data_IF_143005014511
#
_entry.id   IF_143005014511
#
_cell.length_a   1.000
_cell.length_b   1.000
_cell.length_c   1.000
_cell.angle_alpha   90.00
_cell.angle_beta   90.00
_cell.angle_gamma   90.00
#
_symmetry.space_group_name_H-M   'P 1'
#
loop_
_entity.id
_entity.type
_entity.pdbx_description
1 polymer ?
#
# COMPACT_ATOMS: atom_id res chain seq x y z
N UNK A 1 6.10 -11.57 11.65
CA UNK A 1 7.19 -11.54 11.77
C UNK A 1 7.82 -11.35 10.20
N UNK A 2 7.40 -9.78 9.94
CA UNK A 2 7.43 -9.73 8.37
C UNK A 2 9.43 -9.13 7.60
N UNK A 3 9.61 -10.23 7.10
CA UNK A 3 11.34 -10.33 6.50
C UNK A 3 10.80 -9.07 4.98
N UNK A 4 11.62 -8.50 5.25
CA UNK A 4 12.34 -7.60 3.81
C UNK A 4 12.46 -8.10 2.59
N UNK A 5 11.80 -8.11 1.39
CA UNK A 5 11.83 -9.01 0.08
C UNK A 5 12.55 -8.00 -0.69
N UNK A 6 14.26 -8.10 -1.00
CA UNK A 6 14.82 -7.78 -2.06
C UNK A 6 14.75 -9.15 -2.76
N UNK A 7 13.71 -8.82 -4.04
CA UNK A 7 13.68 -10.10 -4.84
C UNK A 7 14.81 -9.87 -5.90
N UNK A 8 16.15 -10.71 -6.07
CA UNK A 8 16.81 -10.51 -7.26
C UNK A 8 16.45 -11.37 -8.16
N UNK A 9 15.59 -11.40 -9.27
CA UNK A 9 15.39 -12.45 -10.46
C UNK A 9 16.75 -12.01 -11.37
N UNK A 10 17.00 -13.42 -11.24
CA UNK A 10 18.52 -13.65 -12.48
C UNK A 10 17.75 -14.49 -13.42
N UNK A 11 17.17 -14.08 -14.58
CA UNK A 11 16.92 -14.69 -15.75
C UNK A 11 18.91 -15.08 -15.95
N UNK A 12 18.23 -16.58 -16.60
CA UNK A 12 19.14 -17.76 -17.06
C UNK A 12 19.16 -18.19 -18.81
N UNK A 13 18.40 -16.83 -19.47
CA UNK A 13 18.90 -17.20 -21.24
C UNK A 13 19.79 -16.42 -21.43
N UNK A 14 20.43 -16.84 -22.89
CA UNK A 14 21.56 -16.19 -23.19
C UNK A 14 21.91 -14.88 -23.21
N UNK A 15 20.96 -13.89 -22.99
CA UNK A 15 21.20 -12.66 -22.61
C UNK A 15 20.80 -12.45 -20.77
N UNK A 16 21.68 -12.41 -20.11
CA UNK A 16 21.18 -12.56 -18.40
C UNK A 16 21.48 -10.97 -17.91
N UNK A 17 20.25 -10.79 -17.75
CA UNK A 17 19.89 -9.18 -17.05
C UNK A 17 19.15 -9.50 -15.90
N UNK A 18 20.05 -9.03 -14.54
CA UNK A 18 19.90 -9.00 -13.02
C UNK A 18 18.82 -7.83 -13.04
N UNK A 19 17.10 -8.66 -12.30
CA UNK A 19 16.50 -7.47 -12.02
C UNK A 19 16.63 -7.16 -10.64
N UNK A 20 16.92 -6.10 -9.80
CA UNK A 20 16.73 -5.88 -8.31
C UNK A 20 15.59 -4.78 -8.14
N UNK A 21 14.57 -5.54 -7.81
CA UNK A 21 13.32 -4.94 -7.33
C UNK A 21 13.55 -4.69 -5.69
N UNK A 22 12.81 -3.21 -5.56
CA UNK A 22 13.35 -2.68 -4.33
C UNK A 22 12.27 -1.88 -3.36
N UNK A 23 11.55 -3.05 -2.77
CA UNK A 23 10.16 -2.74 -1.76
C UNK A 23 10.65 -2.05 -0.86
N UNK A 24 10.36 -0.40 -1.09
CA UNK A 24 10.44 0.52 0.30
C UNK A 24 9.81 0.13 1.20
N UNK A 25 9.76 -0.18 2.85
CA UNK A 25 9.05 0.31 3.60
C UNK A 25 9.56 0.59 4.76
N UNK A 26 9.20 1.69 5.53
CA UNK A 26 9.76 2.84 6.16
C UNK A 26 10.07 1.91 7.65
N UNK A 27 9.26 0.89 7.93
CA UNK A 27 9.28 0.34 9.23
C UNK A 27 10.66 -0.23 9.86
N UNK A 28 11.75 -0.91 9.25
CA UNK A 28 13.22 -1.11 9.97
C UNK A 28 13.96 -0.75 8.91
N UNK A 29 14.22 0.59 9.11
CA UNK A 29 15.68 1.37 9.05
C UNK A 29 16.77 0.39 9.00
N UNK A 30 16.78 -0.25 10.06
CA UNK A 30 17.69 -1.11 10.57
C UNK A 30 18.28 -2.02 9.70
N UNK A 31 16.82 -3.01 9.55
CA UNK A 31 16.98 -4.71 8.37
C UNK A 31 17.42 -4.33 7.32
N UNK A 32 16.73 -3.09 6.88
CA UNK A 32 16.72 -2.64 5.31
C UNK A 32 18.39 -2.67 5.29
N UNK A 33 18.38 -1.56 5.96
CA UNK A 33 20.19 -1.19 6.00
C UNK A 33 20.85 -2.59 5.45
N UNK A 34 20.95 -3.52 6.51
CA UNK A 34 22.03 -4.35 5.99
C UNK A 34 21.73 -4.95 5.45
N UNK A 35 20.74 -5.68 4.94
CA UNK A 35 20.25 -6.45 3.54
C UNK A 35 21.02 -5.59 2.37
N UNK A 36 20.23 -4.24 2.15
CA UNK A 36 20.49 -3.66 1.26
C UNK A 36 21.96 -3.08 1.23
N UNK A 37 22.84 -2.67 2.31
CA UNK A 37 23.99 -2.61 2.22
C UNK A 37 25.17 -3.75 1.72
N UNK A 38 24.41 -5.23 1.85
CA UNK A 38 25.36 -5.69 0.56
C UNK A 38 24.81 -6.09 -0.48
N UNK A 39 23.82 -5.38 -1.13
CA UNK A 39 23.52 -5.32 -2.51
C UNK A 39 24.72 -4.53 -3.11
N UNK A 40 25.30 -3.86 -2.70
CA UNK A 40 26.68 -3.45 -3.16
C UNK A 40 27.28 -4.82 -3.57
N UNK A 41 27.51 -5.83 -2.91
CA UNK A 41 28.57 -7.14 -3.19
C UNK A 41 27.90 -7.62 -4.76
N UNK A 42 26.57 -7.55 -4.91
CA UNK A 42 26.06 -8.59 -5.83
C UNK A 42 26.69 -8.07 -7.14
N UNK A 43 27.18 -6.39 -7.61
CA UNK A 43 28.25 -5.97 -8.72
C UNK A 43 29.26 -6.84 -8.99
N UNK A 44 29.69 -7.77 -7.88
CA UNK A 44 31.05 -7.93 -7.61
C UNK A 44 30.51 -9.60 -8.01
N UNK A 45 29.63 -9.76 -7.91
CA UNK A 45 29.58 -11.33 -8.24
C UNK A 45 29.03 -11.21 -9.82
N UNK A 46 27.94 -10.61 -10.18
CA UNK A 46 27.47 -10.20 -11.78
C UNK A 46 28.45 -10.44 -12.53
N UNK A 47 29.57 -9.46 -12.42
CA UNK A 47 30.72 -9.08 -13.12
C UNK A 47 29.85 -7.88 -14.31
N UNK A 48 30.27 -7.96 -15.91
CA UNK A 48 29.56 -6.97 -16.44
C UNK A 48 28.31 -7.29 -17.33
N UNK A 49 27.48 -8.10 -16.56
CA UNK A 49 26.06 -8.18 -16.72
C UNK A 49 25.01 -7.14 -16.35
N UNK A 50 24.58 -6.80 -17.01
CA UNK A 50 23.48 -5.61 -17.30
C UNK A 50 22.44 -5.77 -16.10
N UNK A 51 22.10 -4.42 -15.28
CA UNK A 51 21.30 -4.50 -14.05
C UNK A 51 20.29 -3.92 -14.25
N UNK A 52 19.13 -3.56 -13.92
CA UNK A 52 18.53 -3.29 -14.05
C UNK A 52 17.65 -2.94 -12.24
N UNK A 53 17.53 -1.94 -11.89
CA UNK A 53 16.96 -1.09 -10.61
C UNK A 53 15.37 -0.53 -11.10
N UNK A 54 14.11 -1.30 -10.64
CA UNK A 54 13.31 -0.63 -10.56
C UNK A 54 12.36 -0.55 -9.05
N UNK A 55 11.97 0.95 -9.07
CA UNK A 55 11.14 1.22 -7.92
C UNK A 55 10.26 2.20 -8.18
N UNK A 56 8.96 1.62 -7.44
CA UNK A 56 7.49 3.18 -8.11
C UNK A 56 7.76 4.27 -7.12
N UNK A 57 8.44 4.30 -5.90
CA UNK A 57 8.29 4.94 -5.03
C UNK A 57 9.48 6.20 -4.96
N UNK A 58 10.85 5.86 -5.82
CA UNK A 58 11.76 6.44 -5.18
C UNK A 58 11.70 8.07 -5.49
N UNK A 59 12.41 8.83 -4.91
CA UNK A 59 12.59 10.24 -4.81
C UNK A 59 13.82 10.82 -5.53
N UNK A 60 14.42 11.54 -5.52
CA UNK A 60 15.40 11.87 -6.17
C UNK A 60 17.38 11.37 -5.16
N UNK A 61 16.61 11.52 -4.11
CA UNK A 61 17.53 11.10 -3.28
C UNK A 61 17.89 9.80 -3.08
N UNK A 62 16.83 9.08 -3.04
CA UNK A 62 16.64 7.64 -3.15
C UNK A 62 17.66 7.14 -4.00
N UNK A 63 17.27 7.67 -5.74
CA UNK A 63 17.50 7.14 -6.87
C UNK A 63 19.18 7.12 -7.04
N UNK A 64 19.52 8.81 -6.48
CA UNK A 64 20.90 8.88 -5.85
C UNK A 64 21.57 7.53 -5.43
N UNK A 65 21.36 7.57 -4.11
CA UNK A 65 21.53 6.57 -2.69
C UNK A 65 21.69 5.21 -3.70
N UNK A 66 20.13 4.81 -4.11
CA UNK A 66 20.34 3.37 -5.21
C UNK A 66 21.72 3.03 -5.65
N UNK A 67 21.61 4.14 -7.21
CA UNK A 67 22.66 3.85 -7.42
C UNK A 67 24.35 4.15 -7.44
N UNK A 68 23.97 4.78 -6.63
CA UNK A 68 25.73 4.67 -5.33
C UNK A 68 25.66 3.43 -5.03
N UNK A 69 24.61 2.41 -4.38
CA UNK A 69 25.05 1.49 -3.98
C UNK A 69 25.05 0.32 -4.75
N UNK A 70 24.74 0.47 -6.19
CA UNK A 70 24.01 -0.40 -6.78
C UNK A 70 25.90 -0.45 -8.08
N UNK A 71 26.67 0.66 -7.57
CA UNK A 71 27.71 0.92 -8.43
C UNK A 71 27.23 1.46 -10.14
N UNK A 72 26.41 1.62 -10.48
CA UNK A 72 25.91 2.25 -11.29
C UNK A 72 26.57 3.64 -11.84
N UNK A 73 27.69 3.23 -12.86
CA UNK A 73 28.11 4.08 -13.55
C UNK A 73 27.86 4.16 -14.55
N UNK A 74 27.72 5.47 -15.20
CA UNK A 74 27.13 5.72 -16.80
C UNK A 74 25.76 5.03 -17.26
N UNK A 75 24.66 4.94 -15.91
CA UNK A 75 23.87 4.52 -16.34
C UNK A 75 22.44 5.47 -16.84
N UNK A 76 21.66 4.86 -17.37
CA UNK A 76 20.32 5.52 -18.07
C UNK A 76 19.05 4.96 -16.61
N UNK A 77 18.53 6.29 -16.61
CA UNK A 77 17.54 7.14 -16.09
C UNK A 77 16.20 6.85 -16.79
N UNK A 78 15.51 6.21 -15.92
CA UNK A 78 13.69 6.31 -16.70
C UNK A 78 13.15 6.97 -15.71
N UNK A 79 12.71 7.93 -15.78
CA UNK A 79 11.50 8.69 -14.69
C UNK A 79 10.16 8.82 -15.15
N UNK A 80 9.36 8.04 -14.49
CA UNK A 80 7.69 8.18 -15.11
C UNK A 80 7.28 9.03 -14.37
N UNK A 81 6.36 9.86 -14.90
CA UNK A 81 5.41 10.86 -13.88
C UNK A 81 4.64 10.09 -13.03
N UNK A 82 4.82 10.58 -11.88
CA UNK A 82 3.63 9.45 -11.03
C UNK A 82 1.98 9.97 -11.43
N UNK A 83 2.01 11.19 -12.04
CA UNK A 83 0.86 11.43 -12.24
C UNK A 83 -0.23 10.39 -12.72
N UNK A 84 -1.39 10.80 -12.25
CA UNK A 84 -2.59 9.95 -12.80
C UNK A 84 -3.81 10.51 -12.87
N UNK A 85 -4.11 11.16 -13.75
CA UNK A 85 -5.34 11.91 -14.57
C UNK A 85 -6.65 11.62 -13.60
N UNK A 86 -6.45 10.34 -13.27
CA UNK A 86 -8.14 9.34 -12.85
C UNK A 86 -7.98 9.68 -11.44
N UNK A 87 -6.56 10.53 -11.05
CA UNK A 87 -6.59 10.28 -9.29
C UNK A 87 -7.00 11.75 -8.85
N UNK A 88 -7.84 12.47 -7.94
CA UNK A 88 -8.19 13.77 -7.26
C UNK A 88 -7.55 13.97 -6.11
N UNK A 89 -6.60 14.87 -5.96
CA UNK A 89 -6.51 15.27 -4.28
C UNK A 89 -7.03 16.31 -4.03
N UNK A 90 -7.57 16.19 -2.70
CA UNK A 90 -8.44 16.97 -2.15
C UNK A 90 -7.47 17.08 -0.48
N UNK A 91 -7.90 18.36 0.20
CA UNK A 91 -7.57 18.52 1.50
C UNK A 91 -9.39 18.99 2.00
N UNK A 92 -9.63 18.05 3.33
CA UNK A 92 -10.63 18.69 4.09
C UNK A 92 -10.34 18.93 5.25
N UNK A 93 -10.90 19.83 6.17
CA UNK A 93 -10.48 19.75 7.15
C UNK A 93 -11.87 18.85 8.23
N UNK A 94 -10.94 17.93 9.42
CA UNK A 94 -12.04 17.10 10.08
C UNK A 94 -11.89 17.15 11.31
N UNK A 95 -13.28 17.68 11.72
CA UNK A 95 -13.66 17.63 13.21
C UNK A 95 -14.00 16.26 13.50
N UNK A 96 -13.83 16.16 15.12
CA UNK A 96 -14.30 14.62 16.09
C UNK A 96 -15.41 13.90 15.52
N UNK A 97 -16.63 14.62 14.93
CA UNK A 97 -17.92 14.29 14.42
C UNK A 97 -17.20 13.55 13.04
N UNK A 98 -16.42 13.54 12.40
CA UNK A 98 -16.32 13.25 10.38
C UNK A 98 -17.10 13.69 9.94
N UNK A 99 -17.54 15.37 10.04
CA UNK A 99 -18.73 15.14 9.12
C UNK A 99 -18.12 15.34 7.29
N UNK A 100 -16.50 15.60 7.33
CA UNK A 100 -16.37 15.25 6.21
C UNK A 100 -16.45 13.82 5.89
N UNK A 101 -17.08 12.66 5.97
CA UNK A 101 -17.30 11.69 5.63
C UNK A 101 -18.95 11.69 5.03
N UNK A 102 -19.49 12.58 5.63
CA UNK A 102 -20.90 12.90 4.97
C UNK A 102 -21.52 12.29 3.51
N UNK A 103 -20.34 12.47 2.66
CA UNK A 103 -20.57 12.17 0.99
C UNK A 103 -20.16 10.93 0.99
N UNK A 104 -19.48 10.13 1.63
CA UNK A 104 -19.40 8.47 1.93
C UNK A 104 -20.46 8.13 2.67
N UNK A 105 -21.14 8.11 3.71
CA UNK A 105 -22.57 7.71 4.44
C UNK A 105 -23.41 7.69 3.24
N UNK A 106 -23.83 9.05 2.62
CA UNK A 106 -24.97 9.68 1.56
C UNK A 106 -25.15 8.31 0.26
N UNK A 107 -23.67 8.11 0.00
CA UNK A 107 -22.93 7.17 -1.12
C UNK A 107 -23.57 6.21 -1.06
N UNK A 108 -23.18 5.60 0.44
CA UNK A 108 -23.11 3.91 1.00
C UNK A 108 -24.61 3.60 1.30
N UNK A 109 -25.44 4.34 1.47
CA UNK A 109 -26.88 4.69 1.49
C UNK A 109 -27.70 4.46 0.66
N UNK A 110 -27.07 4.97 -0.43
CA UNK A 110 -27.97 5.07 -1.96
C UNK A 110 -27.23 3.95 -2.49
N UNK A 111 -26.57 3.77 -2.56
CA UNK A 111 -26.48 2.74 -3.79
C UNK A 111 -25.41 1.20 -2.82
N UNK A 112 -25.26 1.23 -1.70
CA UNK A 112 -25.68 0.30 -0.60
C UNK A 112 -24.35 -1.18 -1.44
N UNK A 113 -24.32 -2.68 -1.79
CA UNK A 113 -23.52 -3.24 -2.63
C UNK A 113 -22.73 -2.61 -3.92
N UNK A 114 -23.85 -1.94 -4.64
CA UNK A 114 -22.61 -1.18 -5.37
C UNK A 114 -22.05 -0.02 -5.59
N UNK A 115 -21.66 0.04 -4.45
CA UNK A 115 -21.20 1.62 -3.61
C UNK A 115 -19.86 1.44 -4.24
N UNK A 116 -18.55 2.46 -4.92
CA UNK A 116 -17.52 1.63 -4.83
C UNK A 116 -16.42 1.52 -4.12
N UNK A 117 -15.68 0.52 -4.04
CA UNK A 117 -14.85 0.19 -3.14
C UNK A 117 -14.22 1.53 -2.49
N UNK A 118 -14.06 1.81 -1.49
CA UNK A 118 -13.57 2.97 -0.63
C UNK A 118 -12.40 2.25 0.64
N UNK A 119 -11.39 3.01 0.59
CA UNK A 119 -10.22 2.76 1.53
C UNK A 119 -10.07 3.95 2.34
N UNK A 120 -10.18 3.79 3.71
CA UNK A 120 -9.41 4.86 4.76
C UNK A 120 -8.64 4.25 5.61
N UNK A 121 -7.67 5.03 5.83
CA UNK A 121 -6.24 5.14 6.49
C UNK A 121 -6.05 5.81 7.44
N UNK A 122 -6.30 4.96 8.88
CA UNK A 122 -5.69 5.93 9.90
C UNK A 122 -4.21 5.45 10.52
N UNK A 123 -3.95 6.36 11.60
CA UNK A 123 -2.93 6.38 12.14
C UNK A 123 -2.53 5.32 13.15
N UNK A 124 -3.83 5.39 14.00
CA UNK A 124 -3.57 4.63 15.47
C UNK A 124 -4.76 3.62 14.98
N UNK A 125 -5.04 2.60 16.13
CA UNK A 125 -5.93 1.68 16.11
C UNK A 125 -7.39 2.27 17.12
N UNK A 126 -6.59 3.48 17.70
CA UNK A 126 -7.67 4.35 18.27
C UNK A 126 -8.40 5.53 17.39
N UNK A 127 -7.76 5.56 16.16
CA UNK A 127 -8.64 6.50 14.87
C UNK A 127 -9.12 5.50 14.44
N UNK A 128 -8.95 4.55 14.17
CA UNK A 128 -10.02 3.05 13.42
C UNK A 128 -11.65 2.94 14.14
N UNK A 129 -11.06 2.98 15.68
CA UNK A 129 -12.12 2.02 16.48
C UNK A 129 -13.16 3.39 16.21
N UNK A 130 -12.63 5.16 16.13
CA UNK A 130 -13.38 5.96 16.18
C UNK A 130 -14.18 6.33 15.11
N UNK A 131 -13.41 6.29 13.91
CA UNK A 131 -13.71 6.62 12.70
C UNK A 131 -15.04 5.59 11.88
N UNK A 132 -15.08 4.03 12.33
CA UNK A 132 -15.53 2.74 12.20
C UNK A 132 -17.27 3.41 13.08
N UNK A 133 -17.11 3.33 14.63
CA UNK A 133 -17.99 3.77 15.48
C UNK A 133 -18.79 5.01 14.73
N UNK A 134 -18.30 6.06 14.07
CA UNK A 134 -19.08 7.30 13.70
C UNK A 134 -19.59 6.76 12.55
N UNK A 135 -19.01 6.04 11.50
CA UNK A 135 -19.79 5.57 10.78
C UNK A 135 -20.66 4.16 10.90
N UNK A 136 -20.86 3.04 11.84
CA UNK A 136 -21.46 2.68 12.08
C UNK A 136 -22.90 3.71 12.51
N UNK A 137 -22.51 4.36 13.63
CA UNK A 137 -23.67 5.35 14.01
C UNK A 137 -24.12 6.62 12.99
N UNK A 138 -23.88 6.94 11.95
CA UNK A 138 -24.07 7.56 10.74
C UNK A 138 -24.86 6.60 9.89
N UNK A 139 -24.73 5.30 9.23
CA UNK A 139 -25.93 4.55 8.50
C UNK A 139 -26.34 3.91 9.33
N UNK A 140 -26.41 3.52 10.81
CA UNK A 140 -27.61 2.68 11.54
C UNK A 140 -27.32 1.27 10.68
N UNK A 141 -28.99 1.05 10.30
CA UNK A 141 -29.25 -0.16 9.48
C UNK A 141 -28.63 -0.34 8.31
N UNK A 142 -28.45 0.66 7.66
CA UNK A 142 -27.46 0.93 6.15
C UNK A 142 -26.21 0.58 6.07
N UNK A 143 -25.63 0.10 7.09
CA UNK A 143 -24.46 -0.47 7.40
C UNK A 143 -24.70 -1.98 6.92
N UNK A 144 -25.70 -2.94 6.90
CA UNK A 144 -26.37 -3.82 6.49
C UNK A 144 -26.97 -4.10 5.17
N UNK A 145 -26.63 -4.80 4.23
CA UNK A 145 -27.27 -5.18 3.41
C UNK A 145 -28.73 -6.02 3.32
N UNK A 146 -29.39 -6.06 3.09
CA UNK A 146 -30.76 -6.83 2.73
C UNK A 146 -30.31 -8.62 2.65
N UNK A 147 -30.88 -9.35 3.48
CA UNK A 147 -31.17 -11.02 3.42
C UNK A 147 -30.76 -11.63 4.58
N UNK A 148 -30.81 -12.89 4.39
CA UNK A 148 -31.23 -14.12 5.03
C UNK A 148 -29.92 -14.32 6.18
N UNK A 149 -28.32 -13.74 5.28
CA UNK A 149 -28.01 -14.58 5.65
C UNK A 149 -27.12 -13.94 7.28
N UNK A 150 -26.26 -14.30 7.85
CA UNK A 150 -25.91 -13.80 9.08
C UNK A 150 -25.40 -12.40 9.29
N UNK A 151 -26.16 -11.45 10.20
CA UNK A 151 -25.84 -10.12 10.00
C UNK A 151 -24.36 -10.18 9.87
N UNK A 152 -23.33 -10.31 10.14
CA UNK A 152 -21.83 -10.16 9.85
C UNK A 152 -21.48 -10.17 8.90
N UNK A 153 -21.89 -11.20 8.02
CA UNK A 153 -21.57 -11.49 6.36
C UNK A 153 -22.26 -10.28 5.77
N UNK A 154 -23.14 -9.73 6.11
CA UNK A 154 -24.22 -8.49 5.40
C UNK A 154 -24.01 -6.99 5.78
N UNK A 155 -22.35 -6.90 6.82
CA UNK A 155 -21.63 -5.74 6.97
C UNK A 155 -20.92 -5.08 5.53
N UNK A 156 -21.33 -3.88 5.04
CA UNK A 156 -20.55 -2.87 3.81
C UNK A 156 -19.30 -2.24 4.63
N UNK A 157 -18.89 -2.39 5.90
CA UNK A 157 -17.94 -2.19 6.27
C UNK A 157 -17.01 -3.14 7.15
N UNK A 158 -15.61 -3.14 7.12
CA UNK A 158 -14.65 -4.03 7.55
C UNK A 158 -13.72 -3.64 8.14
N UNK A 159 -12.76 -4.20 9.05
CA UNK A 159 -11.54 -3.37 9.39
C UNK A 159 -10.39 -4.61 8.80
N UNK A 160 -9.56 -3.99 8.78
CA UNK A 160 -8.08 -4.48 7.87
C UNK A 160 -7.05 -4.19 9.10
N UNK A 161 -5.57 -4.85 9.46
CA UNK A 161 -4.98 -4.74 9.77
C UNK A 161 -4.19 -5.75 9.45
N UNK A 162 -2.80 -5.90 9.92
CA UNK A 162 -1.80 -6.78 9.79
C UNK A 162 -2.04 -8.45 9.96
N UNK A 163 -2.77 -8.43 11.21
CA UNK A 163 -3.16 -9.55 11.32
C UNK A 163 -4.74 -10.54 11.51
N UNK A 164 -5.46 -9.64 10.62
CA UNK A 164 -6.49 -9.59 9.68
C UNK A 164 -6.13 -11.42 8.92
N UNK A 165 -7.18 -12.15 9.58
CA UNK A 165 -7.03 -13.79 8.47
C UNK A 165 -6.98 -13.30 6.92
N UNK A 166 -6.33 -14.26 6.21
CA UNK A 166 -6.65 -13.91 4.63
C UNK A 166 -8.27 -14.28 4.54
N UNK A 167 -9.14 -15.20 5.12
CA UNK A 167 -10.69 -15.39 4.66
C UNK A 167 -10.97 -14.33 4.61
N UNK A 168 -10.85 -12.62 6.06
CA UNK A 168 -11.77 -12.17 5.97
C UNK A 168 -11.15 -10.73 4.74
N UNK A 169 -9.90 -10.86 3.99
CA UNK A 169 -9.72 -9.94 3.13
C UNK A 169 -10.54 -9.39 1.78
N UNK A 170 -11.78 -10.51 1.74
CA UNK A 170 -12.55 -10.12 0.64
C UNK A 170 -13.87 -9.07 0.81
N UNK A 171 -14.38 -8.85 1.85
CA UNK A 171 -15.08 -8.19 2.44
C UNK A 171 -15.57 -6.82 1.76
N UNK A 172 -16.48 -6.31 1.58
CA UNK A 172 -17.12 -5.28 0.96
C UNK A 172 -16.90 -4.14 1.94
N UNK A 173 -15.88 -2.70 1.43
CA UNK A 173 -15.29 -1.47 2.04
C UNK A 173 -14.18 -1.94 3.48
N UNK A 174 -12.90 -1.47 2.69
CA UNK A 174 -12.62 -1.62 3.99
C UNK A 174 -11.67 -0.81 4.79
N UNK A 175 -11.90 -0.36 5.93
CA UNK A 175 -11.36 0.67 6.37
C UNK A 175 -9.92 0.17 7.29
N UNK A 176 -8.98 0.35 6.58
CA UNK A 176 -7.71 0.10 6.64
C UNK A 176 -6.43 0.53 7.99
N UNK A 177 -5.63 -0.35 8.54
CA UNK A 177 -4.99 0.22 8.96
C UNK A 177 -3.04 -0.32 8.22
N UNK A 178 -2.09 0.17 8.11
CA UNK A 178 -0.53 0.47 7.93
C UNK A 178 0.03 0.56 9.04
N UNK A 179 0.41 -0.82 9.10
CA UNK A 179 1.75 -0.55 9.97
C UNK A 179 3.09 -1.37 9.41
#
# INVERSE_FOLDING_TARGET
MDSLKILVKIDKSSYAAIFIILLGEQARKAAFRQAFGNVKDLRSFVGSKPMLALSATADKSMRQQLCKLLGFKGHKELVISPNKENIRFSVMECDKTFNCFNWLVDMLKEKKADAPHTIIFCHTVNDIVLVLSTLFMKLGNDAYLEGTDPVSDRCILAVYYSATPDSEKNSHQLVYCEW
#
